data_IF_472490302454
#
_entry.id   IF_472490302454
#
_cell.length_a   1.000
_cell.length_b   1.000
_cell.length_c   1.000
_cell.angle_alpha   90.00
_cell.angle_beta   90.00
_cell.angle_gamma   90.00
#
_symmetry.space_group_name_H-M   'P 1'
#
loop_
_entity.id
_entity.type
_entity.pdbx_description
1 polymer ?
#
# COMPACT_ATOMS: atom_id res chain seq x y z
N UNK A 1 22.24 8.26 -8.21
CA UNK A 1 21.17 7.80 -8.68
C UNK A 1 20.02 8.03 -7.90
N UNK A 2 18.88 8.84 -7.78
CA UNK A 2 17.69 8.69 -6.97
C UNK A 2 16.78 7.47 -7.71
N UNK A 3 16.19 6.52 -6.53
CA UNK A 3 15.37 5.12 -7.40
C UNK A 3 14.65 5.62 -6.19
N UNK A 4 12.92 5.45 -6.90
CA UNK A 4 11.82 5.26 -6.18
C UNK A 4 11.43 4.46 -6.93
N UNK A 5 10.38 3.89 -6.36
CA UNK A 5 9.20 2.50 -6.63
C UNK A 5 8.12 2.67 -5.79
N UNK A 6 7.02 2.44 -7.24
CA UNK A 6 5.34 3.02 -7.18
C UNK A 6 4.96 1.31 -7.43
N UNK A 7 4.04 0.88 -5.51
CA UNK A 7 3.21 0.23 -5.77
C UNK A 7 2.07 0.31 -5.59
N UNK A 8 1.07 0.29 -6.64
CA UNK A 8 -0.20 0.81 -6.38
C UNK A 8 -1.17 -1.06 -6.19
N UNK A 9 -2.35 -0.26 -5.85
CA UNK A 9 -3.66 -1.52 -5.22
C UNK A 9 -4.05 -1.01 -3.72
N UNK A 10 -5.00 -1.58 -3.88
CA UNK A 10 -5.52 -1.73 -2.29
C UNK A 10 -7.03 -2.51 -2.38
N UNK A 11 -7.46 -3.29 -1.36
CA UNK A 11 -8.97 -3.48 -1.29
C UNK A 11 -9.72 -2.77 -1.30
N UNK A 12 -11.06 -2.75 -1.95
CA UNK A 12 -12.50 -1.52 -1.94
C UNK A 12 -13.33 -2.25 -1.11
N UNK A 13 -13.55 -1.95 0.23
CA UNK A 13 -14.61 -1.86 0.91
C UNK A 13 -16.09 -1.96 0.76
N UNK A 14 -15.74 -1.27 -0.70
CA UNK A 14 -17.45 -0.70 -1.08
C UNK A 14 -17.83 -1.60 -2.22
N UNK A 15 -17.06 -2.68 -2.30
CA UNK A 15 -17.04 -3.47 -3.31
C UNK A 15 -18.52 -4.48 -3.69
N UNK A 16 -18.99 -4.93 -2.44
CA UNK A 16 -20.25 -5.50 -2.52
C UNK A 16 -21.23 -4.80 -3.01
N UNK A 17 -21.10 -3.38 -2.16
CA UNK A 17 -22.00 -2.26 -2.01
C UNK A 17 -22.38 -1.65 -3.71
N UNK A 18 -21.41 -1.40 -4.28
CA UNK A 18 -21.22 -1.09 -6.22
C UNK A 18 -21.22 -2.31 -6.42
N UNK A 19 -21.51 -3.68 -6.07
CA UNK A 19 -21.97 -4.77 -7.47
C UNK A 19 -23.47 -5.37 -6.92
N UNK A 20 -23.61 -4.40 -5.66
CA UNK A 20 -25.25 -4.15 -5.74
C UNK A 20 -25.99 -3.38 -6.01
N UNK A 21 -25.54 -2.24 -6.54
CA UNK A 21 -26.14 -0.81 -6.89
C UNK A 21 -25.44 -0.54 -8.49
N UNK A 22 -25.04 -1.98 -9.39
CA UNK A 22 -24.73 -1.68 -10.39
C UNK A 22 -23.92 -0.58 -10.91
N UNK A 23 -22.89 -0.28 -9.84
CA UNK A 23 -21.89 0.12 -10.31
C UNK A 23 -20.59 -0.34 -10.71
N UNK A 24 -19.82 0.73 -11.32
CA UNK A 24 -18.03 0.16 -12.01
C UNK A 24 -17.48 -0.43 -10.63
N UNK A 25 -17.10 -1.78 -10.76
CA UNK A 25 -15.89 -2.61 -9.75
C UNK A 25 -15.04 -3.02 -10.83
N UNK A 26 -14.08 -2.88 -10.66
CA UNK A 26 -12.86 -3.80 -11.29
C UNK A 26 -11.92 -4.19 -10.78
N UNK A 27 -11.59 -5.99 -10.89
CA UNK A 27 -10.81 -7.18 -10.51
C UNK A 27 -9.46 -6.21 -10.40
N UNK A 28 -9.04 -5.80 -10.98
CA UNK A 28 -7.38 -5.21 -11.37
C UNK A 28 -7.39 -4.06 -10.14
N UNK A 29 -8.19 -3.78 -8.73
CA UNK A 29 -7.65 -3.23 -7.65
C UNK A 29 -6.66 -3.18 -6.97
N UNK A 30 -6.50 -4.81 -6.76
CA UNK A 30 -5.13 -5.31 -6.25
C UNK A 30 -3.98 -5.89 -7.08
N UNK A 31 -2.63 -5.75 -7.20
CA UNK A 31 -1.59 -6.12 -7.96
C UNK A 31 -2.16 -7.95 -8.60
N UNK A 32 -1.83 -8.06 -9.87
CA UNK A 32 -1.95 -9.97 -9.74
C UNK A 32 -0.48 -10.82 -9.46
N UNK A 33 -0.38 -11.81 -9.06
CA UNK A 33 0.59 -12.47 -9.15
C UNK A 33 1.84 -11.89 -9.79
N UNK A 34 1.31 -11.80 -11.34
CA UNK A 34 2.62 -11.88 -12.06
C UNK A 34 3.40 -10.37 -11.76
N UNK A 35 2.58 -9.02 -11.71
CA UNK A 35 3.22 -7.59 -11.12
C UNK A 35 3.34 -7.76 -9.64
N UNK A 36 2.71 -8.78 -8.86
CA UNK A 36 3.99 -8.85 -7.85
C UNK A 36 4.81 -9.43 -8.27
N UNK A 37 5.35 -10.95 -8.63
CA UNK A 37 6.63 -11.40 -9.46
C UNK A 37 7.29 -10.15 -10.07
N UNK A 38 6.90 -10.17 -11.02
CA UNK A 38 7.57 -8.50 -11.60
C UNK A 38 8.22 -7.78 -10.96
N UNK A 39 7.77 -6.84 -9.45
CA UNK A 39 8.14 -5.89 -8.39
C UNK A 39 9.32 -6.69 -7.99
N UNK A 40 9.05 -8.13 -7.52
CA UNK A 40 10.09 -8.44 -6.53
C UNK A 40 11.31 -8.46 -7.51
N UNK A 41 11.22 -8.99 -8.71
CA UNK A 41 12.25 -9.23 -9.60
C UNK A 41 13.19 -8.09 -9.96
N UNK A 42 12.28 -6.90 -10.18
CA UNK A 42 12.75 -5.63 -10.42
C UNK A 42 13.71 -5.08 -8.92
N UNK A 43 13.07 -5.22 -7.77
CA UNK A 43 13.56 -4.46 -6.71
C UNK A 43 14.73 -5.54 -6.26
N UNK A 44 15.11 -7.16 -6.67
CA UNK A 44 16.02 -7.85 -6.50
C UNK A 44 17.22 -7.38 -7.21
N UNK A 45 16.77 -7.21 -8.62
CA UNK A 45 17.87 -6.44 -9.69
C UNK A 45 18.47 -5.45 -8.65
N UNK A 46 17.88 -4.45 -8.24
CA UNK A 46 18.48 -3.51 -7.82
C UNK A 46 19.06 -3.47 -6.27
N UNK A 47 19.33 -5.31 -5.64
CA UNK A 47 19.67 -5.18 -4.66
C UNK A 47 18.80 -5.19 -3.68
N UNK A 48 17.73 -4.88 -3.55
CA UNK A 48 16.81 -4.69 -2.95
C UNK A 48 17.06 -3.17 -1.69
N UNK A 49 17.77 -1.96 -2.92
CA UNK A 49 18.25 -0.78 -2.15
C UNK A 49 16.87 0.07 -2.91
N UNK A 50 16.33 0.78 -2.16
CA UNK A 50 15.55 2.32 -3.03
C UNK A 50 15.35 3.09 -1.68
N UNK A 51 15.18 4.65 -2.38
CA UNK A 51 15.76 6.21 -1.54
C UNK A 51 13.68 5.86 -0.88
N UNK A 52 13.25 5.46 -1.74
CA UNK A 52 11.16 5.93 -1.50
C UNK A 52 10.32 4.71 -2.20
N UNK A 53 9.79 4.52 -1.65
CA UNK A 53 8.47 3.87 -1.76
C UNK A 53 7.27 4.37 -1.78
N UNK A 54 6.68 4.30 -2.79
CA UNK A 54 5.50 5.25 -2.76
C UNK A 54 4.57 4.11 -3.22
N UNK A 55 3.18 3.62 -1.95
CA UNK A 55 2.14 2.72 -2.32
C UNK A 55 1.07 3.23 -2.07
N UNK A 56 -0.16 2.70 -2.60
CA UNK A 56 -1.26 3.22 -2.36
C UNK A 56 -2.23 3.02 -1.29
N UNK A 57 -2.09 1.36 -0.56
CA UNK A 57 -2.14 1.04 0.54
C UNK A 57 -0.90 0.76 1.67
N UNK A 58 -0.74 0.58 3.01
CA UNK A 58 0.46 0.38 4.09
C UNK A 58 0.68 -0.98 3.79
N UNK A 59 2.01 -1.67 4.44
CA UNK A 59 2.17 -3.25 4.40
C UNK A 59 0.68 -3.27 5.86
N UNK A 60 0.53 -4.21 6.05
CA UNK A 60 -0.32 -4.95 7.34
C UNK A 60 0.54 -4.52 8.64
N UNK A 61 1.44 -4.69 8.77
CA UNK A 61 1.96 -4.62 10.32
C UNK A 61 1.99 -2.89 10.83
N UNK A 62 1.57 -1.73 9.89
CA UNK A 62 1.43 -0.18 9.85
C UNK A 62 0.03 0.18 9.31
N UNK A 63 -1.19 -1.16 9.31
CA UNK A 63 -2.64 -0.61 9.43
C UNK A 63 -2.71 0.46 10.40
N UNK A 64 -3.54 1.43 10.16
CA UNK A 64 -4.00 2.55 11.35
C UNK A 64 -5.74 2.05 11.74
N UNK A 65 -5.45 0.65 12.56
CA UNK A 65 -6.84 0.35 12.76
C UNK A 65 -7.92 1.59 13.58
N UNK A 66 -7.00 1.87 14.06
CA UNK A 66 -7.97 3.19 14.89
C UNK A 66 -8.51 3.58 14.42
N UNK A 67 -8.37 3.71 13.10
CA UNK A 67 -9.48 5.23 11.67
C UNK A 67 -10.47 3.85 11.14
N UNK A 68 -10.45 2.90 11.10
CA UNK A 68 -11.59 1.73 10.94
C UNK A 68 -12.81 2.27 10.98
N UNK A 69 -13.78 2.10 10.05
CA UNK A 69 -15.14 2.32 10.02
C UNK A 69 -15.60 1.44 11.26
N UNK A 70 -15.84 2.32 12.49
CA UNK A 70 -16.52 1.17 13.82
C UNK A 70 -17.74 0.23 13.23
N UNK A 71 -17.93 -0.96 13.89
CA UNK A 71 -19.29 -1.87 13.07
C UNK A 71 -18.86 -2.30 11.91
N UNK A 72 -18.25 -1.98 11.10
CA UNK A 72 -17.58 -2.59 10.21
C UNK A 72 -17.01 -3.95 10.23
N UNK A 73 -17.96 -5.17 9.66
CA UNK A 73 -17.33 -6.42 9.45
C UNK A 73 -16.04 -6.08 8.43
N UNK A 74 -14.71 -6.75 9.40
CA UNK A 74 -13.09 -6.95 8.35
C UNK A 74 -12.81 -8.10 7.96
N UNK A 75 -13.92 -9.12 8.41
CA UNK A 75 -12.82 -10.37 8.47
C UNK A 75 -13.39 -10.82 6.00
N UNK A 76 -14.54 -10.23 5.54
CA UNK A 76 -14.25 -10.42 4.29
C UNK A 76 -13.61 -9.36 3.62
N UNK A 77 -12.57 -8.46 4.30
CA UNK A 77 -11.65 -7.52 3.33
C UNK A 77 -10.22 -8.36 3.47
N UNK A 78 -10.24 -8.49 1.73
CA UNK A 78 -8.77 -9.08 1.65
C UNK A 78 -7.70 -7.97 1.55
N UNK A 79 -6.86 -8.88 2.18
CA UNK A 79 -5.42 -8.06 2.96
C UNK A 79 -4.79 -8.89 2.50
N UNK A 80 -4.55 -9.23 0.83
CA UNK A 80 -3.24 -9.77 0.50
C UNK A 80 -2.49 -8.94 -0.36
N UNK A 81 -2.83 -7.49 -0.49
CA UNK A 81 -1.73 -6.96 -1.00
C UNK A 81 -1.10 -5.88 0.31
N UNK A 82 -1.82 -5.67 1.42
CA UNK A 82 -1.37 -5.20 2.57
C UNK A 82 -0.01 -6.43 3.30
N UNK A 83 -0.30 -7.64 2.99
CA UNK A 83 0.00 -8.55 3.32
C UNK A 83 1.84 -9.08 2.58
N UNK A 84 1.48 -8.69 1.68
CA UNK A 84 2.65 -8.80 0.14
C UNK A 84 3.35 -7.62 0.49
N UNK A 85 3.07 -6.21 0.93
CA UNK A 85 3.77 -5.21 1.04
C UNK A 85 4.53 -4.92 2.71
N UNK A 86 4.08 -6.49 3.65
CA UNK A 86 4.96 -6.53 4.36
C UNK A 86 6.09 -7.40 3.80
N UNK A 87 6.27 -8.15 3.12
CA UNK A 87 6.86 -8.99 3.10
C UNK A 87 7.90 -8.20 1.97
N UNK A 88 7.88 -7.40 1.15
CA UNK A 88 8.38 -6.11 0.49
C UNK A 88 9.04 -5.52 1.39
N UNK A 89 8.55 -4.82 2.17
CA UNK A 89 8.94 -4.05 3.70
C UNK A 89 10.38 -4.66 4.50
N UNK A 90 9.97 -6.19 4.70
CA UNK A 90 10.94 -6.71 4.97
C UNK A 90 12.45 -6.92 4.56
N UNK A 91 12.37 -6.97 3.35
CA UNK A 91 13.49 -7.37 2.33
C UNK A 91 14.16 -5.94 1.91
N UNK A 92 13.17 -4.92 1.62
CA UNK A 92 13.82 -3.75 1.23
C UNK A 92 14.79 -3.08 2.19
N UNK A 93 15.96 -2.18 2.17
CA UNK A 93 16.81 -0.87 2.16
C UNK A 93 16.20 -0.15 1.56
N UNK A 94 15.65 0.32 2.72
CA UNK A 94 14.74 1.99 2.23
C UNK A 94 15.24 3.45 2.82
N UNK A 95 14.86 4.49 2.71
CA UNK A 95 15.33 5.37 3.94
C UNK A 95 13.63 6.05 3.92
N UNK A 96 12.55 6.02 2.88
CA UNK A 96 11.27 6.87 3.38
C UNK A 96 10.00 5.95 2.58
N UNK A 97 9.18 5.62 3.49
CA UNK A 97 8.06 4.72 2.49
C UNK A 97 6.89 5.69 3.00
N UNK A 98 5.99 6.01 1.79
CA UNK A 98 4.89 7.04 1.43
C UNK A 98 3.54 6.04 1.07
N UNK A 99 2.19 6.14 2.14
CA UNK A 99 1.29 5.41 1.61
C UNK A 99 0.10 6.35 1.78
N UNK A 100 -1.20 5.61 1.56
CA UNK A 100 -2.15 6.71 1.36
C UNK A 100 -3.68 5.92 2.05
N UNK A 101 -4.84 5.62 1.30
CA UNK A 101 -5.86 4.68 1.48
C UNK A 101 -6.32 5.38 2.44
N UNK A 102 -6.34 5.01 3.95
CA UNK A 102 -6.77 5.28 5.23
C UNK A 102 -7.23 6.68 5.56
N UNK A 103 -7.11 7.86 4.88
CA UNK A 103 -7.70 9.38 4.95
C UNK A 103 -6.83 9.53 6.48
N UNK A 104 -5.76 9.12 6.89
CA UNK A 104 -5.12 9.86 8.36
C UNK A 104 -3.77 10.37 7.45
N UNK A 105 -3.14 11.12 8.44
CA UNK A 105 -1.44 11.61 8.59
C UNK A 105 -1.53 11.25 9.50
N UNK A 106 -0.43 10.09 9.16
CA UNK A 106 0.56 8.59 10.27
C UNK A 106 1.85 9.42 10.50
N UNK A 107 2.81 9.23 11.15
CA UNK A 107 3.67 8.62 10.73
C UNK A 107 4.62 7.29 11.39
N UNK A 108 4.58 6.22 11.55
CA UNK A 108 5.43 5.42 12.16
C UNK A 108 6.87 5.02 11.39
N UNK A 109 7.76 5.18 12.11
CA UNK A 109 9.07 5.01 11.93
C UNK A 109 9.60 5.92 10.76
N UNK A 110 10.21 4.90 9.17
CA UNK A 110 10.18 5.47 7.84
C UNK A 110 9.20 5.33 6.75
N UNK A 111 7.80 4.71 7.48
CA UNK A 111 6.49 4.98 7.14
C UNK A 111 5.57 6.25 7.21
N UNK A 112 4.80 6.66 6.20
CA UNK A 112 4.21 8.30 6.07
C UNK A 112 3.10 7.70 5.86
N UNK A 113 1.84 7.74 6.26
CA UNK A 113 0.62 8.25 5.60
C UNK A 113 0.02 9.25 5.95
N UNK A 114 -0.08 9.65 4.25
CA UNK A 114 -0.41 11.27 3.44
C UNK A 114 -1.60 11.43 3.42
N UNK A 115 -2.25 12.77 4.16
CA UNK A 115 -3.79 13.26 4.02
C UNK A 115 -4.07 14.66 3.67
N UNK A 116 -3.47 15.04 2.41
CA UNK A 116 -3.68 16.56 2.32
C UNK A 116 -1.99 17.70 2.87
N UNK A 117 -1.41 16.46 2.98
CA UNK A 117 0.35 17.03 3.69
C UNK A 117 0.82 17.22 2.41
N UNK A 118 1.59 18.18 2.35
CA UNK A 118 3.34 17.95 1.31
C UNK A 118 4.36 17.81 1.90
N UNK A 119 4.88 16.84 1.13
CA UNK A 119 6.03 16.30 2.22
C UNK A 119 7.38 16.78 1.09
N UNK A 120 8.65 16.76 1.98
CA UNK A 120 9.58 17.31 0.58
C UNK A 120 10.59 16.25 1.23
N UNK A 121 10.85 15.46 0.31
CA UNK A 121 12.28 14.69 0.48
C UNK A 121 13.50 14.98 0.33
N UNK A 122 14.52 15.20 1.20
CA UNK A 122 15.41 15.92 1.46
C UNK A 122 16.78 14.85 1.36
N UNK A 123 17.78 15.59 0.38
CA UNK A 123 18.47 13.92 -0.17
C UNK A 123 19.27 13.34 0.90
#
# INVERSE_FOLDING_TARGET
>A
MDERCGLGGAYSVDKYYRLMRGWHWFENEQPSPEIKAFVEKQLAGRGNKIDVVLSHTAPLKYEPTEVFIQGFDQSGVDKSTEKWLDDIETKLNYKKWYCGHYHTAKKIDKLQLMFKNIDTFDK
#
